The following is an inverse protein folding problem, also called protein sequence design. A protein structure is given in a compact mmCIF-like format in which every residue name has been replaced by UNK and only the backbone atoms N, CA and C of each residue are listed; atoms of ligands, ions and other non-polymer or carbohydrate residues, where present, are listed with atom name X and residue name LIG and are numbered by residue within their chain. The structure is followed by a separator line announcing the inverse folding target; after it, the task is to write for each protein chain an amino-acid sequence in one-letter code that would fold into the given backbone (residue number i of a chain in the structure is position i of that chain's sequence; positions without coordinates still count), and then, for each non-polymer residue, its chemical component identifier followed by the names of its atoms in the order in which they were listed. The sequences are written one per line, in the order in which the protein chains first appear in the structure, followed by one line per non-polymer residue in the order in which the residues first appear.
data_IF_638155736800
#
_entry.id   IF_638155736800
#
_cell.length_a   1.000
_cell.length_b   1.000
_cell.length_c   1.000
_cell.angle_alpha   90.00
_cell.angle_beta   90.00
_cell.angle_gamma   90.00
#
_symmetry.space_group_name_H-M   'P 1'
#
loop_
_entity.id
_entity.type
_entity.pdbx_description
1 polymer ?
#
# COMPACT_ATOMS: atom_id res chain seq x y z
N UNK A 1 -4.91 -32.95 -23.32
CA UNK A 1 -4.20 -32.62 -22.11
C UNK A 1 -5.08 -31.60 -20.97
N UNK A 2 -4.86 -32.44 -19.70
CA UNK A 2 -5.64 -31.49 -18.93
C UNK A 2 -4.58 -30.33 -17.54
N UNK A 3 -5.05 -29.80 -17.04
CA UNK A 3 -4.94 -28.92 -16.43
C UNK A 3 -6.14 -27.56 -16.13
N UNK A 4 -6.15 -27.94 -14.63
CA UNK A 4 -6.97 -27.19 -13.70
C UNK A 4 -6.65 -26.39 -12.62
N UNK A 5 -6.87 -25.10 -12.78
CA UNK A 5 -6.36 -24.17 -11.87
C UNK A 5 -7.30 -23.97 -11.03
N UNK A 6 -7.10 -23.87 -9.57
CA UNK A 6 -7.72 -23.64 -8.25
C UNK A 6 -8.23 -22.47 -8.78
N UNK A 7 -9.48 -21.95 -8.30
CA UNK A 7 -9.65 -20.30 -8.14
C UNK A 7 -8.64 -19.96 -7.45
N UNK A 8 -8.19 -19.71 -6.31
CA UNK A 8 -7.00 -19.16 -5.93
C UNK A 8 -6.18 -18.72 -6.99
N UNK A 9 -5.79 -19.39 -7.87
CA UNK A 9 -4.70 -19.14 -8.69
C UNK A 9 -3.27 -19.53 -8.35
N UNK A 10 -3.01 -20.42 -7.17
CA UNK A 10 -1.83 -20.44 -6.69
C UNK A 10 -1.65 -22.02 -6.74
N UNK A 11 -2.56 -23.04 -6.83
CA UNK A 11 -2.17 -24.77 -7.20
C UNK A 11 -3.30 -25.07 -8.17
N UNK A 12 -2.34 -26.02 -9.08
CA UNK A 12 -3.54 -26.72 -9.99
C UNK A 12 -3.49 -28.33 -10.63
N UNK A 13 -3.57 -28.85 -10.73
CA UNK A 13 -3.90 -30.11 -11.30
C UNK A 13 -3.79 -30.52 -12.51
N UNK A 14 -2.60 -30.95 -12.77
CA UNK A 14 -2.06 -31.46 -14.43
C UNK A 14 -2.09 -32.73 -14.53
N UNK A 15 -2.27 -33.11 -15.45
CA UNK A 15 -2.15 -34.52 -15.84
C UNK A 15 -0.84 -35.06 -16.88
N UNK A 16 -0.79 -36.28 -16.41
CA UNK A 16 0.61 -36.56 -17.99
C UNK A 16 0.63 -36.29 -19.16
N UNK A 17 -0.66 -35.85 -19.44
CA UNK A 17 -0.43 -35.53 -21.24
C UNK A 17 -0.17 -34.29 -20.71
N UNK A 18 -0.64 -33.15 -20.16
CA UNK A 18 -0.27 -32.07 -19.95
C UNK A 18 0.83 -31.42 -19.73
N UNK A 19 1.75 -32.51 -18.45
CA UNK A 19 2.98 -32.12 -18.71
C UNK A 19 3.90 -32.37 -19.85
N UNK A 20 3.58 -33.54 -20.69
CA UNK A 20 4.19 -33.31 -21.84
C UNK A 20 3.39 -32.41 -22.68
N UNK A 21 2.59 -31.91 -22.93
CA UNK A 21 2.69 -31.29 -23.66
C UNK A 21 3.34 -29.56 -23.65
N UNK A 22 3.09 -29.92 -22.06
CA UNK A 22 3.95 -28.38 -21.68
C UNK A 22 5.38 -28.42 -21.72
N UNK A 23 6.19 -29.97 -22.49
CA UNK A 23 7.43 -30.25 -22.19
C UNK A 23 7.82 -30.15 -20.69
N UNK A 24 7.41 -30.68 -19.81
CA UNK A 24 7.95 -31.07 -18.25
C UNK A 24 8.09 -32.01 -18.74
N UNK A 25 9.29 -32.63 -17.98
CA UNK A 25 9.81 -34.05 -18.01
C UNK A 25 8.91 -34.70 -17.02
N UNK A 26 9.06 -35.49 -16.54
CA UNK A 26 8.75 -36.61 -15.59
C UNK A 26 8.97 -36.33 -14.02
N UNK A 27 10.82 -36.91 -14.49
CA UNK A 27 11.88 -36.09 -13.41
C UNK A 27 11.96 -34.71 -13.37
N UNK A 28 11.55 -33.60 -13.38
CA UNK A 28 11.76 -32.39 -13.86
C UNK A 28 11.61 -31.37 -11.79
N UNK A 29 12.88 -30.86 -12.03
CA UNK A 29 13.00 -30.62 -10.64
C UNK A 29 12.53 -29.56 -10.94
N UNK A 30 12.27 -29.09 -8.82
CA UNK A 30 11.11 -27.81 -8.99
C UNK A 30 11.73 -26.55 -9.62
N UNK A 31 10.84 -25.72 -10.18
CA UNK A 31 11.67 -24.37 -10.18
C UNK A 31 11.51 -23.33 -8.97
N UNK A 32 12.14 -22.83 -9.26
CA UNK A 32 12.41 -21.52 -8.71
C UNK A 32 10.74 -21.10 -7.89
N UNK A 33 10.90 -20.83 -6.48
CA UNK A 33 9.68 -20.70 -5.84
C UNK A 33 8.54 -21.61 -6.54
N UNK A 34 8.52 -22.76 -6.72
CA UNK A 34 7.43 -23.54 -6.77
C UNK A 34 7.67 -25.07 -6.69
N UNK A 35 6.64 -25.63 -6.93
CA UNK A 35 6.99 -27.45 -6.74
C UNK A 35 6.35 -28.07 -7.27
N UNK A 36 6.43 -29.27 -7.90
CA UNK A 36 5.36 -30.59 -8.49
C UNK A 36 5.49 -31.21 -7.39
N UNK A 37 4.03 -31.69 -6.90
CA UNK A 37 4.11 -32.56 -5.36
C UNK A 37 3.95 -33.98 -6.29
N UNK A 38 5.28 -34.59 -5.43
CA UNK A 38 5.43 -36.20 -5.48
C UNK A 38 4.85 -37.74 -4.62
N UNK A 39 4.70 -38.74 -4.99
CA UNK A 39 4.04 -39.27 -4.59
C UNK A 39 5.13 -39.90 -3.57
N UNK A 40 5.25 -39.80 -2.19
CA UNK A 40 6.31 -40.19 -1.32
C UNK A 40 6.62 -41.57 -1.75
N UNK A 41 5.95 -42.85 -1.74
CA UNK A 41 6.72 -43.85 -2.36
C UNK A 41 7.32 -44.23 -3.70
N UNK A 42 6.73 -43.48 -4.52
CA UNK A 42 7.16 -43.48 -5.71
C UNK A 42 8.33 -42.25 -6.72
N UNK A 43 8.08 -41.05 -6.25
CA UNK A 43 8.81 -40.16 -6.39
C UNK A 43 8.40 -39.53 -7.92
N UNK A 44 7.11 -40.08 -8.36
CA UNK A 44 6.38 -39.23 -9.48
C UNK A 44 5.39 -38.49 -9.03
N UNK A 45 5.06 -37.55 -10.05
CA UNK A 45 4.36 -36.83 -10.05
C UNK A 45 2.92 -37.30 -9.58
N UNK A 46 2.17 -36.26 -8.71
CA UNK A 46 1.07 -36.71 -7.91
C UNK A 46 0.07 -35.85 -8.80
N UNK A 47 0.53 -34.85 -9.49
CA UNK A 47 -0.04 -33.89 -10.77
C UNK A 47 -0.65 -32.72 -9.94
N UNK A 48 -0.23 -32.21 -8.40
CA UNK A 48 -0.41 -31.21 -8.18
C UNK A 48 0.64 -30.07 -7.99
N UNK A 49 0.48 -29.08 -9.05
CA UNK A 49 1.52 -27.92 -9.10
C UNK A 49 1.32 -26.84 -8.41
N UNK A 50 2.28 -26.63 -7.41
CA UNK A 50 2.03 -25.09 -7.26
C UNK A 50 2.84 -24.09 -7.61
N UNK A 51 2.32 -22.54 -7.57
CA UNK A 51 2.95 -21.30 -8.12
C UNK A 51 3.64 -21.39 -9.19
N UNK A 52 4.53 -21.06 -9.34
CA UNK A 52 6.12 -20.98 -10.63
C UNK A 52 5.72 -22.37 -10.94
N UNK A 53 5.48 -23.10 -10.41
CA UNK A 53 5.38 -24.48 -11.46
C UNK A 53 4.11 -24.36 -12.21
N UNK A 54 2.87 -23.80 -11.85
CA UNK A 54 2.19 -23.85 -12.73
C UNK A 54 2.50 -22.84 -14.10
N UNK A 55 3.50 -21.89 -14.09
CA UNK A 55 4.33 -21.30 -15.14
C UNK A 55 3.80 -21.92 -16.39
N UNK A 56 4.44 -22.35 -16.82
CA UNK A 56 5.05 -23.71 -18.22
C UNK A 56 3.54 -23.93 -18.83
N UNK A 57 2.54 -24.14 -17.81
CA UNK A 57 0.98 -24.53 -18.58
C UNK A 57 0.45 -23.14 -18.64
N UNK A 58 0.35 -22.41 -18.15
CA UNK A 58 -0.42 -21.07 -17.93
C UNK A 58 -0.14 -20.52 -18.95
N UNK A 59 1.71 -20.30 -19.19
CA UNK A 59 2.10 -19.52 -20.48
C UNK A 59 1.59 -20.65 -21.90
N UNK A 60 1.44 -21.86 -21.97
CA UNK A 60 0.92 -22.19 -22.88
C UNK A 60 -0.48 -21.83 -23.02
N UNK A 61 -1.16 -22.18 -22.37
CA UNK A 61 -2.68 -21.76 -22.19
C UNK A 61 -3.01 -20.01 -22.89
N UNK A 62 -1.89 -18.89 -22.11
CA UNK A 62 -2.43 -17.79 -22.44
C UNK A 62 -1.30 -17.26 -23.82
N UNK A 63 -0.39 -18.20 -24.30
CA UNK A 63 0.33 -17.55 -25.56
C UNK A 63 -0.43 -17.07 -27.02
N UNK A 64 -1.73 -17.29 -26.94
CA UNK A 64 -2.64 -16.97 -27.62
C UNK A 64 -3.22 -16.19 -27.40
N UNK A 65 -3.66 -15.58 -26.28
CA UNK A 65 -4.60 -14.96 -26.06
C UNK A 65 -4.89 -13.27 -26.69
N UNK A 66 -5.96 -13.23 -27.60
CA UNK A 66 -5.86 -11.67 -27.97
C UNK A 66 -5.84 -10.77 -26.97
N UNK A 67 -5.96 -9.31 -27.18
CA UNK A 67 -6.06 -8.32 -26.57
C UNK A 67 -7.42 -7.98 -27.09
N UNK A 68 -8.20 -8.49 -27.73
CA UNK A 68 -10.21 -8.10 -27.67
C UNK A 68 -10.72 -9.57 -26.75
N UNK A 69 -9.77 -10.61 -27.17
CA UNK A 69 -10.41 -11.47 -25.78
C UNK A 69 -10.09 -11.33 -24.53
N UNK A 70 -9.27 -10.71 -24.19
CA UNK A 70 -9.16 -10.23 -22.81
C UNK A 70 -10.43 -9.18 -22.75
N UNK A 71 -10.46 -8.23 -23.58
CA UNK A 71 -11.09 -6.90 -23.90
C UNK A 71 -13.27 -7.79 -23.74
N UNK A 72 -13.40 -8.68 -24.15
CA UNK A 72 -14.78 -9.64 -24.20
C UNK A 72 -14.44 -10.25 -22.84
N UNK A 73 -13.63 -10.59 -22.26
CA UNK A 73 -14.03 -11.14 -20.93
C UNK A 73 -13.83 -10.31 -19.78
N UNK A 74 -13.26 -9.30 -20.28
CA UNK A 74 -13.79 -7.80 -19.01
C UNK A 74 -14.78 -7.67 -19.36
N UNK A 75 -15.67 -6.79 -20.23
CA UNK A 75 -16.60 -6.96 -20.44
C UNK A 75 -17.45 -7.62 -19.65
N UNK A 76 -17.90 -8.80 -19.11
CA UNK A 76 -18.31 -9.69 -18.71
C UNK A 76 -18.53 -9.75 -17.31
N UNK A 77 -16.92 -9.47 -16.86
CA UNK A 77 -16.73 -8.98 -15.63
C UNK A 77 -17.20 -7.23 -15.01
N UNK A 78 -17.21 -6.86 -15.85
CA UNK A 78 -17.66 -5.35 -15.64
C UNK A 78 -19.66 -5.45 -15.87
N UNK A 79 -20.48 -6.11 -16.60
CA UNK A 79 -21.19 -6.26 -16.66
C UNK A 79 -21.70 -6.70 -15.36
N UNK A 80 -21.36 -7.98 -14.28
CA UNK A 80 -21.55 -8.86 -13.29
C UNK A 80 -21.15 -7.58 -12.38
N UNK A 81 -19.91 -7.13 -12.44
CA UNK A 81 -19.25 -5.56 -11.15
C UNK A 81 -20.53 -4.87 -11.09
N UNK A 82 -21.47 -4.12 -12.71
CA UNK A 82 -22.15 -3.45 -13.02
C UNK A 82 -23.74 -3.55 -12.01
N UNK A 83 -24.02 -5.49 -12.08
CA UNK A 83 -25.30 -5.83 -11.66
C UNK A 83 -25.71 -5.35 -9.99
N UNK A 84 -24.11 -5.49 -9.58
CA UNK A 84 -24.22 -5.24 -8.41
C UNK A 84 -24.08 -3.34 -7.56
N UNK A 85 -23.79 -2.46 -8.74
CA UNK A 85 -23.69 -1.75 -8.43
C UNK A 85 -22.14 -0.39 -8.42
N UNK A 86 -21.10 -1.75 -9.03
CA UNK A 86 -20.22 -1.28 -8.27
C UNK A 86 -19.89 -0.69 -9.57
N UNK A 87 -19.21 0.51 -9.78
CA UNK A 87 -18.84 1.58 -10.54
C UNK A 87 -17.19 1.77 -10.72
N UNK A 88 -16.58 1.41 -9.76
CA UNK A 88 -15.36 1.65 -10.20
C UNK A 88 -14.15 0.31 -9.46
N UNK A 89 -13.42 -0.28 -9.94
CA UNK A 89 -12.65 -1.25 -9.82
C UNK A 89 -10.63 -1.00 -9.95
N UNK A 90 -10.39 -1.44 -9.42
CA UNK A 90 -8.66 -1.91 -8.74
C UNK A 90 -8.55 -3.30 -9.25
N UNK A 91 -7.76 -2.88 -10.43
CA UNK A 91 -7.22 -4.62 -11.23
C UNK A 91 -5.59 -4.59 -10.81
N UNK A 92 -5.80 -5.55 -9.77
CA UNK A 92 -4.60 -5.93 -8.98
C UNK A 92 -3.72 -7.08 -10.04
N UNK A 93 -2.21 -6.74 -9.87
CA UNK A 93 -1.47 -7.66 -10.62
C UNK A 93 -1.62 -8.08 -12.12
N UNK A 94 -2.46 -6.34 -12.95
CA UNK A 94 -2.44 -6.25 -14.02
C UNK A 94 -1.22 -6.60 -15.32
N UNK A 95 -1.04 -7.28 -15.96
CA UNK A 95 0.04 -7.88 -16.85
C UNK A 95 -0.35 -6.76 -18.11
N UNK A 96 0.95 -6.51 -18.95
CA UNK A 96 0.90 -5.67 -20.06
C UNK A 96 0.06 -5.61 -21.41
N UNK A 97 -0.21 -6.76 -21.21
CA UNK A 97 -1.20 -6.98 -21.81
C UNK A 97 -3.30 -6.39 -22.07
N UNK A 98 -3.31 -7.00 -20.49
CA UNK A 98 -4.61 -6.25 -20.01
C UNK A 98 -4.40 -5.04 -19.75
N UNK A 99 -3.06 -3.96 -19.96
CA UNK A 99 -3.12 -2.89 -19.49
C UNK A 99 -3.35 -2.21 -21.28
N UNK A 100 -2.86 -2.92 -22.35
CA UNK A 100 -3.54 -2.27 -23.80
C UNK A 100 -4.68 -2.64 -23.69
N UNK A 101 -5.18 -4.18 -23.23
CA UNK A 101 -6.85 -4.17 -23.09
C UNK A 101 -7.65 -3.02 -23.02
N UNK A 102 -7.42 -2.58 -21.59
CA UNK A 102 -8.10 -1.28 -21.20
C UNK A 102 -7.73 -0.38 -22.43
N UNK A 103 -7.04 -0.18 -22.77
CA UNK A 103 -6.59 1.41 -23.43
C UNK A 103 -7.16 1.06 -24.77
N UNK A 104 -7.44 -0.11 -25.57
CA UNK A 104 -8.10 -0.67 -26.58
C UNK A 104 -9.86 -0.37 -26.20
N UNK A 105 -10.21 -0.73 -25.03
CA UNK A 105 -11.70 -0.93 -24.50
C UNK A 105 -11.70 0.74 -24.51
N UNK A 106 -11.11 1.64 -23.99
CA UNK A 106 -11.29 3.03 -23.71
C UNK A 106 -11.25 3.67 -25.21
N UNK A 107 -10.19 3.52 -25.66
CA UNK A 107 -10.57 4.25 -27.60
C UNK A 107 -11.95 3.91 -27.69
N UNK A 108 -12.53 2.45 -28.04
CA UNK A 108 -13.75 1.94 -28.93
C UNK A 108 -14.74 2.36 -28.09
N UNK A 109 -14.42 2.89 -26.97
CA UNK A 109 -16.03 3.43 -26.45
C UNK A 109 -16.57 1.80 -25.20
N UNK A 110 -15.60 0.98 -25.16
CA UNK A 110 -16.16 0.06 -24.85
C UNK A 110 -15.63 0.03 -23.27
N UNK A 111 -15.22 0.74 -22.28
CA UNK A 111 -14.95 0.44 -21.72
C UNK A 111 -16.11 0.84 -20.33
N UNK A 112 -16.75 0.18 -19.47
CA UNK A 112 -17.56 0.71 -18.88
C UNK A 112 -18.01 0.92 -17.25
N UNK A 113 -16.69 0.76 -16.66
CA UNK A 113 -15.97 1.08 -15.53
C UNK A 113 -14.79 1.97 -15.20
N UNK A 114 -14.92 3.09 -14.34
CA UNK A 114 -13.50 3.45 -14.17
C UNK A 114 -12.72 2.11 -13.76
N UNK A 115 -11.54 2.01 -14.04
CA UNK A 115 -10.17 1.33 -13.72
C UNK A 115 -9.04 1.96 -13.29
N UNK A 116 -8.77 1.41 -12.00
CA UNK A 116 -7.52 1.85 -11.61
C UNK A 116 -6.57 0.33 -11.81
N UNK A 117 -5.55 0.83 -12.27
CA UNK A 117 -4.13 -0.65 -12.96
C UNK A 117 -3.32 -0.61 -11.82
N UNK A 118 -3.35 -1.54 -10.84
CA UNK A 118 -2.39 -1.64 -10.71
C UNK A 118 -1.20 -2.88 -11.15
N UNK A 119 0.19 -2.29 -11.64
CA UNK A 119 0.50 -2.93 -12.47
C UNK A 119 1.68 -4.23 -12.07
N UNK A 120 1.32 -5.34 -12.88
CA UNK A 120 2.20 -6.98 -11.89
C UNK A 120 3.66 -6.41 -12.43
N UNK A 121 4.02 -6.26 -11.02
CA UNK A 121 5.62 -6.97 -10.95
C UNK A 121 6.04 -8.40 -10.79
N UNK A 122 5.05 -9.35 -11.13
CA UNK A 122 5.25 -10.34 -11.45
C UNK A 122 5.87 -10.56 -13.50
N UNK A 123 5.53 -9.54 -14.47
CA UNK A 123 6.01 -9.96 -15.39
C UNK A 123 7.26 -9.04 -15.69
N UNK A 124 8.05 -10.00 -16.04
CA UNK A 124 9.26 -9.36 -16.13
C UNK A 124 10.03 -8.12 -17.19
N UNK A 125 9.94 -7.07 -16.39
CA UNK A 125 10.13 -5.66 -17.44
C UNK A 125 9.65 -4.63 -17.67
N UNK A 126 8.26 -5.18 -17.14
CA UNK A 126 7.09 -4.12 -17.19
C UNK A 126 7.11 -3.00 -15.85
N UNK A 127 7.29 -3.45 -14.91
CA UNK A 127 7.92 -1.70 -13.84
C UNK A 127 8.75 -0.98 -14.39
N UNK A 128 10.04 -1.94 -14.47
CA UNK A 128 11.13 -1.40 -15.37
C UNK A 128 10.87 -0.13 -16.13
N UNK A 129 9.94 -0.64 -17.42
CA UNK A 129 9.65 -0.41 -18.80
C UNK A 129 8.70 1.22 -18.29
N UNK A 130 7.79 1.22 -16.79
CA UNK A 130 7.06 1.90 -16.46
C UNK A 130 7.53 2.94 -15.95
N UNK A 131 8.58 2.87 -14.82
CA UNK A 131 9.78 3.30 -14.81
C UNK A 131 10.79 4.10 -15.60
N UNK A 132 11.58 3.81 -16.37
CA UNK A 132 12.09 4.72 -17.50
C UNK A 132 11.09 5.35 -18.50
N UNK A 133 10.06 4.90 -18.52
CA UNK A 133 8.71 6.53 -19.51
C UNK A 133 8.76 7.47 -18.37
N UNK A 134 8.74 7.18 -17.05
CA UNK A 134 8.55 8.28 -16.53
C UNK A 134 6.69 8.44 -15.99
N UNK A 135 6.16 7.15 -15.86
CA UNK A 135 5.10 6.69 -15.22
C UNK A 135 4.71 6.77 -14.00
N UNK A 136 4.24 7.70 -13.40
CA UNK A 136 3.66 7.93 -12.16
C UNK A 136 2.52 7.41 -11.68
N UNK A 137 1.99 7.12 -10.49
CA UNK A 137 0.39 6.50 -9.54
C UNK A 137 -0.07 7.92 -10.49
N UNK A 138 -1.16 7.80 -10.79
CA UNK A 138 -2.31 8.54 -10.98
C UNK A 138 -2.30 8.85 -12.99
N UNK A 139 -0.87 8.38 -13.24
CA UNK A 139 -1.28 8.41 -15.04
C UNK A 139 -2.42 7.97 -15.87
N UNK A 140 -2.77 8.48 -16.43
CA UNK A 140 -4.28 7.57 -17.33
C UNK A 140 -4.65 8.91 -17.03
N UNK A 141 -6.26 8.68 -17.32
CA UNK A 141 -7.84 9.39 -17.30
C UNK A 141 -8.56 9.01 -16.08
N UNK A 142 -9.85 9.89 -15.87
CA UNK A 142 -10.77 9.50 -14.87
C UNK A 142 -11.44 8.09 -15.31
N UNK A 143 -11.27 7.21 -16.40
CA UNK A 143 -11.45 6.70 -16.86
C UNK A 143 -10.46 4.96 -16.61
N UNK A 144 -9.37 5.09 -17.40
CA UNK A 144 -8.48 4.28 -17.01
C UNK A 144 -7.09 4.49 -16.41
N UNK A 145 -6.31 4.82 -15.58
CA UNK A 145 -5.10 5.33 -14.60
C UNK A 145 -3.83 4.13 -13.71
N UNK A 146 -3.42 4.21 -14.23
CA UNK A 146 -2.29 3.41 -13.04
C UNK A 146 -2.13 4.40 -11.51
N UNK A 147 -2.87 3.27 -10.94
CA UNK A 147 -2.76 3.73 -9.76
C UNK A 147 -1.70 3.09 -8.65
N UNK A 148 -0.30 2.14 -8.88
CA UNK A 148 0.47 1.40 -8.40
C UNK A 148 1.06 0.75 -8.90
N UNK A 149 2.10 -0.16 -8.87
CA UNK A 149 2.87 -1.65 -9.01
C UNK A 149 2.04 -2.40 -7.49
N UNK A 150 2.59 -3.94 -7.97
CA UNK A 150 2.17 -5.11 -6.68
C UNK A 150 3.24 -6.15 -7.00
N UNK A 151 3.90 -6.58 -5.98
CA UNK A 151 4.49 -7.86 -5.72
C UNK A 151 3.63 -8.21 -4.67
N UNK A 152 3.49 -10.12 -4.76
CA UNK A 152 3.01 -10.81 -4.15
C UNK A 152 4.14 -11.92 -3.31
N UNK A 153 4.26 -12.08 -2.76
CA UNK A 153 5.78 -12.84 -2.16
C UNK A 153 5.16 -13.47 -1.34
N UNK A 154 4.04 -13.82 -0.90
CA UNK A 154 3.32 -15.18 -0.80
C UNK A 154 1.72 -15.39 -1.03
N UNK A 155 1.33 -16.36 -0.92
CA UNK A 155 -0.02 -16.91 -1.35
C UNK A 155 -1.02 -17.41 -0.35
N UNK A 156 -1.82 -18.72 -0.89
CA UNK A 156 -2.78 -19.15 -0.39
C UNK A 156 -2.87 -20.11 0.93
N UNK A 157 -3.41 -18.95 2.07
CA UNK A 157 -3.53 -20.28 3.20
C UNK A 157 -4.31 -21.38 2.91
N UNK A 158 -5.40 -21.18 2.22
CA UNK A 158 -6.13 -22.91 1.50
C UNK A 158 -5.44 -23.09 1.01
N UNK A 159 -4.34 -22.84 0.16
CA UNK A 159 -3.58 -23.65 -1.36
C UNK A 159 -2.33 -24.01 -0.62
N UNK A 160 -2.27 -23.95 1.09
CA UNK A 160 -0.97 -24.11 2.08
C UNK A 160 -0.14 -23.78 1.67
N UNK A 161 0.38 -22.70 0.33
CA UNK A 161 1.21 -21.69 0.28
C UNK A 161 1.67 -20.39 0.78
N UNK A 162 0.73 -20.07 1.51
CA UNK A 162 0.83 -18.87 2.26
C UNK A 162 1.99 -19.09 3.30
N UNK A 163 2.81 -18.00 3.49
CA UNK A 163 3.82 -18.06 4.65
C UNK A 163 4.13 -17.96 6.15
N UNK A 164 4.22 -18.89 6.61
CA UNK A 164 4.06 -19.07 8.06
C UNK A 164 4.75 -19.09 8.70
N UNK A 165 5.28 -18.56 10.02
CA UNK A 165 6.70 -19.02 10.68
C UNK A 165 6.06 -20.49 11.28
N UNK A 166 5.04 -20.89 11.41
CA UNK A 166 4.54 -22.01 11.79
C UNK A 166 4.10 -22.88 10.96
N UNK A 167 4.12 -24.35 11.02
CA UNK A 167 3.78 -25.23 10.51
C UNK A 167 2.26 -25.46 10.13
N UNK A 168 1.86 -25.65 8.79
CA UNK A 168 0.27 -25.61 8.48
C UNK A 168 -0.19 -27.01 9.37
N UNK A 169 -1.73 -26.62 9.72
CA UNK A 169 -2.33 -27.51 10.67
C UNK A 169 -3.32 -28.23 9.99
N UNK A 170 -3.57 -29.61 10.41
CA UNK A 170 -4.82 -30.09 9.21
C UNK A 170 -4.20 -31.77 8.49
N UNK A 171 -5.46 -32.29 8.08
CA UNK A 171 -4.91 -33.38 7.22
C UNK A 171 -4.03 -32.81 6.26
N UNK A 172 -3.54 -33.42 5.60
CA UNK A 172 -2.41 -33.23 4.36
C UNK A 172 -2.64 -33.89 3.50
N UNK A 173 -2.25 -32.99 2.63
CA UNK A 173 -2.10 -33.70 1.10
C UNK A 173 -1.54 -34.38 0.77
N UNK A 174 -1.66 -35.64 -0.50
CA UNK A 174 -0.49 -36.50 -0.68
C UNK A 174 0.48 -36.08 -1.34
N UNK A 175 1.98 -36.00 -0.61
CA UNK A 175 3.21 -35.18 -1.75
C UNK A 175 3.00 -33.76 -0.40
N UNK A 176 2.58 -33.61 0.40
CA UNK A 176 2.74 -32.30 0.90
C UNK A 176 3.80 -32.80 2.15
N UNK A 177 4.89 -31.64 2.14
CA UNK A 177 6.35 -31.74 3.05
C UNK A 177 5.44 -31.71 4.40
N UNK A 178 6.07 -32.65 5.54
CA UNK A 178 6.00 -33.04 6.46
C UNK A 178 6.15 -31.47 7.76
N UNK A 179 6.66 -30.63 7.52
CA UNK A 179 6.76 -29.22 7.73
C UNK A 179 6.39 -27.92 6.91
N UNK A 180 5.68 -28.24 6.48
CA UNK A 180 4.87 -27.23 5.45
C UNK A 180 4.69 -25.89 6.02
N UNK A 181 5.30 -24.56 5.81
CA UNK A 181 4.95 -23.76 6.21
C UNK A 181 5.11 -22.39 4.87
N UNK A 182 4.73 -22.84 3.56
CA UNK A 182 4.12 -22.06 2.57
C UNK A 182 5.73 -21.92 2.19
N UNK A 183 5.38 -20.72 1.07
CA UNK A 183 6.40 -20.29 0.36
C UNK A 183 6.36 -18.73 0.53
N UNK A 184 7.88 -17.82 0.00
CA UNK A 184 8.23 -16.73 0.00
C UNK A 184 8.49 -16.69 -1.65
N UNK A 185 8.15 -16.19 -2.70
CA UNK A 185 8.22 -16.15 -4.36
C UNK A 185 8.99 -15.04 -4.62
N UNK A 186 9.78 -14.40 -3.82
CA UNK A 186 10.75 -13.47 -4.21
C UNK A 186 11.92 -13.56 -2.91
N UNK A 187 13.41 -13.41 -3.62
CA UNK A 187 14.44 -13.52 -2.46
C UNK A 187 14.31 -11.61 -1.52
N UNK A 188 14.55 -11.63 -0.24
CA UNK A 188 14.09 -10.48 0.33
C UNK A 188 14.99 -9.30 -0.54
N UNK A 189 16.32 -9.67 -0.45
CA UNK A 189 16.92 -8.52 -1.15
C UNK A 189 16.39 -8.04 -2.57
N UNK A 190 15.82 -9.06 -3.32
CA UNK A 190 14.97 -8.39 -4.82
C UNK A 190 14.07 -7.57 -4.14
N UNK A 191 13.15 -8.56 -3.81
CA UNK A 191 11.88 -7.52 -3.35
C UNK A 191 11.73 -6.10 -3.01
N UNK A 192 13.12 -6.16 -2.02
CA UNK A 192 13.23 -4.77 -1.20
C UNK A 192 13.73 -3.77 -2.39
N UNK A 193 14.74 -3.64 -3.09
CA UNK A 193 15.33 -3.43 -4.45
C UNK A 193 13.96 -3.07 -5.70
N UNK A 194 13.30 -4.32 -5.85
CA UNK A 194 11.81 -3.69 -6.88
C UNK A 194 11.13 -2.42 -6.18
N UNK A 195 10.80 -2.96 -4.63
CA UNK A 195 9.75 -2.03 -4.16
C UNK A 195 10.55 -0.56 -4.45
N UNK A 196 12.30 -0.55 -3.66
CA UNK A 196 12.52 0.91 -3.71
C UNK A 196 13.22 1.69 -4.80
N UNK A 197 13.15 1.37 -6.05
CA UNK A 197 13.25 1.84 -7.24
C UNK A 197 11.95 1.91 -7.77
N UNK A 198 10.36 1.15 -7.72
CA UNK A 198 9.38 1.64 -8.51
C UNK A 198 9.04 3.53 -6.96
N UNK A 199 8.91 2.67 -5.68
CA UNK A 199 8.76 3.98 -4.88
C UNK A 199 9.60 5.48 -5.22
N UNK A 200 10.63 5.36 -5.35
CA UNK A 200 11.97 6.52 -6.49
C UNK A 200 11.33 7.10 -7.29
N UNK A 201 10.77 6.46 -8.30
CA UNK A 201 9.87 6.81 -9.67
C UNK A 201 8.71 7.46 -9.13
N UNK A 202 8.22 7.45 -7.94
CA UNK A 202 6.96 7.85 -8.31
C UNK A 202 5.62 6.97 -8.16
N UNK A 203 5.63 5.74 -8.14
CA UNK A 203 4.73 4.45 -8.36
C UNK A 203 4.33 4.41 -6.87
N UNK A 204 2.86 3.93 -6.04
CA UNK A 204 2.78 3.16 -5.38
C UNK A 204 2.92 2.20 -5.17
N UNK A 205 3.92 1.59 -4.40
CA UNK A 205 3.98 0.24 -3.85
C UNK A 205 3.30 -0.63 -3.32
N UNK A 206 2.57 -1.48 -3.99
CA UNK A 206 1.23 -2.72 -3.27
C UNK A 206 2.19 -3.99 -2.92
N UNK A 207 2.34 -4.55 -1.78
CA UNK A 207 2.56 -5.86 -1.83
C UNK A 207 1.66 -6.68 -1.19
N UNK A 208 1.20 -7.63 -1.27
CA UNK A 208 0.52 -8.93 -0.49
C UNK A 208 1.08 -9.45 0.21
N UNK A 209 0.78 -9.77 1.16
CA UNK A 209 0.75 -10.72 2.91
C UNK A 209 -0.29 -11.08 3.06
N UNK A 210 -0.26 -12.93 3.40
CA UNK A 210 -1.26 -13.41 3.86
C UNK A 210 -1.09 -14.30 4.97
N UNK A 211 0.04 -14.66 5.41
CA UNK A 211 0.73 -15.70 6.46
C UNK A 211 1.68 -14.69 6.93
N UNK A 212 1.88 -14.74 8.01
CA UNK A 212 2.32 -13.54 9.07
C UNK A 212 4.05 -13.65 8.82
N UNK A 213 4.26 -14.49 8.87
CA UNK A 213 5.94 -14.59 7.63
C UNK A 213 5.84 -13.58 6.34
N UNK A 214 4.78 -14.08 5.50
CA UNK A 214 4.19 -13.17 4.46
C UNK A 214 4.16 -11.74 4.31
N UNK A 215 3.44 -11.35 5.25
CA UNK A 215 3.55 -10.12 6.36
C UNK A 215 4.50 -9.29 6.57
N UNK A 216 5.43 -10.13 7.17
CA UNK A 216 6.55 -9.17 7.94
C UNK A 216 7.51 -9.43 6.32
N UNK A 217 7.50 -10.08 5.66
CA UNK A 217 8.78 -9.80 4.35
C UNK A 217 7.81 -8.85 3.46
N UNK A 218 6.92 -8.60 3.23
CA UNK A 218 5.80 -7.33 2.87
C UNK A 218 6.60 -5.92 3.61
N UNK A 219 6.07 -5.81 4.88
CA UNK A 219 6.45 -4.89 5.78
C UNK A 219 8.01 -4.33 5.47
N UNK A 220 9.31 -5.68 5.51
CA UNK A 220 10.29 -5.04 5.43
C UNK A 220 10.56 -4.36 4.00
N UNK A 221 9.90 -4.88 2.92
CA UNK A 221 10.14 -3.72 1.53
C UNK A 221 9.98 -2.73 1.29
N UNK A 222 8.66 -2.69 2.27
CA UNK A 222 7.95 -0.92 2.48
C UNK A 222 9.08 -0.43 3.31
N UNK A 223 9.23 -0.85 4.35
CA UNK A 223 10.35 0.03 5.30
C UNK A 223 11.38 0.21 4.62
N UNK A 224 12.19 -0.72 3.76
CA UNK A 224 13.53 -0.70 3.07
C UNK A 224 12.97 0.63 1.77
N UNK A 225 12.13 0.35 1.27
CA UNK A 225 11.63 2.10 0.35
C UNK A 225 11.45 3.17 0.91
N UNK A 226 10.52 3.19 2.08
CA UNK A 226 10.52 4.36 2.75
C UNK A 226 11.76 5.19 3.31
N UNK A 227 12.55 4.17 3.64
CA UNK A 227 14.01 4.61 4.00
C UNK A 227 14.95 4.98 2.85
N UNK A 228 15.07 4.79 2.01
CA UNK A 228 15.30 4.16 0.96
C UNK A 228 14.85 6.22 0.24
N UNK A 229 13.60 6.96 0.41
CA UNK A 229 13.26 7.76 0.07
C UNK A 229 11.79 8.13 0.29
N UNK A 230 11.71 8.93 1.43
CA UNK A 230 10.52 9.31 2.28
C UNK A 230 9.82 10.23 1.58
N UNK A 231 8.56 10.04 1.41
CA UNK A 231 7.58 10.30 0.10
C UNK A 231 8.07 12.01 -0.15
N UNK A 232 8.59 11.58 -1.55
CA UNK A 232 8.88 12.95 -2.15
C UNK A 232 7.91 14.05 -2.46
N UNK A 233 6.37 13.87 -2.25
CA UNK A 233 5.56 14.87 -2.81
C UNK A 233 5.27 15.47 -1.08
N UNK A 234 5.39 14.78 -0.17
CA UNK A 234 5.07 15.20 1.14
C UNK A 234 6.36 16.35 1.58
N UNK A 235 7.73 15.80 1.29
CA UNK A 235 8.89 16.23 1.15
C UNK A 235 8.91 17.75 0.27
N UNK A 236 8.48 17.63 -0.66
CA UNK A 236 8.09 18.89 -1.89
C UNK A 236 7.11 19.53 -1.44
N UNK A 237 6.01 19.48 -0.69
CA UNK A 237 5.23 20.00 0.20
C UNK A 237 5.96 20.92 1.27
N UNK A 238 6.37 20.18 1.78
CA UNK A 238 7.47 20.55 3.01
C UNK A 238 8.21 21.88 2.59
N UNK A 239 8.87 21.91 1.45
CA UNK A 239 10.15 22.18 1.13
C UNK A 239 9.73 23.46 0.75
N UNK A 240 8.10 23.25 -0.61
CA UNK A 240 7.52 24.56 -1.27
C UNK A 240 7.07 25.28 -0.27
N UNK A 241 6.32 24.74 1.10
CA UNK A 241 5.21 25.78 1.37
C UNK A 241 5.83 26.11 2.73
N UNK A 242 6.69 25.41 3.51
CA UNK A 242 7.01 25.79 5.15
C UNK A 242 8.35 25.96 4.90
N UNK A 243 9.14 25.39 4.26
CA UNK A 243 10.76 25.45 4.21
C UNK A 243 11.07 27.15 3.69
N UNK A 244 10.53 27.42 2.46
CA UNK A 244 10.96 28.90 2.49
C UNK A 244 10.82 29.43 3.54
N UNK A 245 9.64 29.43 4.22
CA UNK A 245 9.18 30.49 5.69
C UNK A 245 9.87 30.21 6.48
N UNK A 246 10.83 29.01 6.97
CA UNK A 246 11.64 28.73 7.92
C UNK A 246 13.11 29.22 7.84
N UNK A 247 13.34 29.24 7.11
CA UNK A 247 15.09 29.59 5.92
C UNK A 247 15.50 30.71 6.96
N UNK A 248 14.51 31.99 6.80
CA UNK A 248 14.49 32.85 6.74
C UNK A 248 15.84 33.88 6.03
N UNK A 249 17.42 34.16 6.58
CA UNK A 249 18.19 34.42 6.13
C UNK A 249 19.08 33.42 5.71
N UNK A 250 19.21 31.91 5.93
CA UNK A 250 19.45 30.93 5.65
C UNK A 250 19.59 30.29 4.42
N UNK A 251 20.27 29.62 3.36
CA UNK A 251 20.52 29.28 2.35
C UNK A 251 20.63 28.04 2.51
N UNK A 252 20.12 26.74 1.61
CA UNK A 252 19.69 25.65 1.24
C UNK A 252 21.37 24.65 1.83
N UNK A 253 22.22 25.81 1.18
CA UNK A 253 23.82 24.75 1.45
C UNK A 253 23.99 24.85 2.43
N UNK A 254 23.41 25.31 3.73
CA UNK A 254 23.60 25.84 4.81
C UNK A 254 22.75 25.17 6.15
N UNK A 255 22.07 24.41 5.39
CA UNK A 255 21.16 23.56 6.38
C UNK A 255 22.11 21.93 6.42
N UNK A 256 21.53 21.71 7.84
CA UNK A 256 22.83 20.36 8.88
C UNK A 256 22.06 19.34 8.49
N UNK A 257 20.69 19.15 7.84
CA UNK A 257 20.01 18.07 7.10
C UNK A 257 19.53 17.89 5.94
N UNK A 258 19.13 17.24 5.52
CA UNK A 258 18.74 16.53 4.46
C UNK A 258 16.98 16.15 4.27
N UNK A 259 17.11 15.98 2.77
CA UNK A 259 14.96 15.26 3.01
C UNK A 259 14.60 14.09 3.46
N UNK A 260 15.81 13.42 4.19
CA UNK A 260 15.25 12.49 4.68
C UNK A 260 14.77 12.97 5.84
N UNK A 261 15.40 14.06 6.62
CA UNK A 261 14.75 14.54 8.29
C UNK A 261 13.50 15.92 7.45
N UNK A 262 13.29 16.01 6.66
CA UNK A 262 12.24 16.75 6.09
C UNK A 262 11.14 15.23 5.90
N UNK A 263 11.52 14.60 5.26
CA UNK A 263 10.33 13.76 4.79
C UNK A 263 9.79 13.15 6.48
N UNK A 264 10.90 12.99 7.70
CA UNK A 264 10.10 12.54 9.06
C UNK A 264 9.79 13.53 9.22
N UNK A 265 9.76 14.81 9.25
CA UNK A 265 8.69 15.47 9.95
C UNK A 265 7.45 15.57 9.38
N UNK A 266 7.59 15.34 7.73
CA UNK A 266 6.47 14.91 7.06
C UNK A 266 5.18 13.77 7.65
N UNK A 267 6.14 12.95 7.74
CA UNK A 267 5.31 11.71 8.34
C UNK A 267 4.81 11.75 9.46
N UNK A 268 5.50 12.44 10.89
CA UNK A 268 5.26 12.79 11.73
C UNK A 268 3.56 13.86 11.97
N UNK A 269 3.30 14.82 11.13
CA UNK A 269 2.32 15.62 10.93
C UNK A 269 1.30 14.45 10.58
N UNK A 270 1.64 13.35 9.52
CA UNK A 270 0.55 12.37 8.37
C UNK A 270 0.19 11.28 9.62
N UNK A 271 0.91 10.81 10.96
CA UNK A 271 0.18 9.67 11.89
C UNK A 271 0.10 10.78 12.99
N UNK A 272 -0.46 11.83 12.81
CA UNK A 272 -1.10 12.74 14.05
C UNK A 272 -0.33 12.85 15.79
N UNK A 273 0.68 12.69 15.39
CA UNK A 273 1.96 12.92 16.09
C UNK A 273 2.19 14.46 16.52
N UNK A 274 1.99 14.54 15.41
CA UNK A 274 1.94 16.52 15.36
C UNK A 274 0.92 16.89 14.61
N UNK A 275 0.64 18.38 15.24
CA UNK A 275 -0.41 19.49 14.77
C UNK A 275 0.73 20.18 13.60
N UNK A 276 0.20 20.31 12.25
CA UNK A 276 0.70 21.12 11.25
C UNK A 276 1.24 22.48 11.80
N UNK A 277 0.93 22.93 12.41
CA UNK A 277 1.43 24.21 13.43
C UNK A 277 2.55 23.62 13.89
N UNK A 278 2.58 22.80 14.88
CA UNK A 278 3.73 22.54 15.68
C UNK A 278 4.91 21.76 14.87
N UNK A 279 4.71 21.61 13.45
CA UNK A 279 5.51 20.69 13.14
C UNK A 279 6.98 21.86 11.85
N UNK A 280 5.71 23.14 12.17
CA UNK A 280 6.19 24.32 11.33
C UNK A 280 7.39 24.97 12.20
N UNK A 281 6.73 24.92 13.43
CA UNK A 281 8.39 25.07 14.32
C UNK A 281 9.09 24.35 15.59
N UNK A 282 8.95 23.11 14.64
CA UNK A 282 9.99 22.25 14.60
C UNK A 282 10.66 21.95 13.81
N UNK A 283 10.18 22.65 12.53
CA UNK A 283 11.26 22.90 11.35
C UNK A 283 12.22 23.79 11.34
N UNK A 284 11.93 25.21 11.87
CA UNK A 284 12.62 25.68 12.38
C UNK A 284 13.39 25.70 13.11
N UNK A 285 13.23 25.06 14.46
CA UNK A 285 14.19 24.48 15.07
C UNK A 285 15.33 23.84 14.16
N UNK A 286 14.94 22.66 13.55
CA UNK A 286 15.46 22.04 12.33
C UNK A 286 17.30 22.77 12.07
N UNK A 287 16.51 23.89 10.86
CA UNK A 287 16.95 24.74 10.31
C UNK A 287 18.07 25.58 10.98
N UNK A 288 17.59 26.00 12.83
CA UNK A 288 18.70 26.67 13.38
C UNK A 288 20.08 25.75 14.05
N UNK A 289 19.27 24.30 13.95
CA UNK A 289 20.26 23.61 15.03
C UNK A 289 20.97 22.38 14.46
N UNK A 290 19.96 21.90 13.57
CA UNK A 290 20.15 20.82 12.50
C UNK A 290 19.75 18.93 13.22
N UNK A 291 18.83 19.69 14.34
CA UNK A 291 18.38 18.55 15.12
C UNK A 291 17.69 17.65 14.19
N UNK A 292 17.52 16.14 14.14
CA UNK A 292 16.20 14.89 14.33
C UNK A 292 14.86 15.68 14.58
N UNK A 293 14.17 15.64 13.77
CA UNK A 293 12.31 16.07 14.34
C UNK A 293 11.98 15.20 15.41
N UNK A 294 12.62 13.62 15.68
CA UNK A 294 11.50 12.89 16.25
C UNK A 294 12.51 13.50 17.85
N UNK A 295 13.93 14.09 17.82
CA UNK A 295 14.39 13.90 19.10
C UNK A 295 13.94 15.65 19.90
N UNK A 296 13.59 16.45 18.51
CA UNK A 296 12.96 17.94 19.32
C UNK A 296 11.92 17.52 19.46
N UNK A 297 11.33 16.71 19.05
CA UNK A 297 9.36 16.48 19.36
C UNK A 297 9.53 15.63 21.06
N UNK A 298 10.49 14.89 21.21
CA UNK A 298 10.23 14.10 22.27
C UNK A 298 11.08 15.48 23.61
N UNK A 299 12.24 15.76 23.37
CA UNK A 299 13.07 16.63 24.21
C UNK A 299 11.64 18.15 24.45
N UNK A 300 10.51 18.68 23.64
CA UNK A 300 10.02 19.54 23.89
C UNK A 300 8.30 19.03 24.50
N UNK A 301 8.43 17.66 24.38
CA UNK A 301 6.79 17.15 24.78
C UNK A 301 5.46 17.54 23.53
N UNK A 302 6.01 17.85 22.55
CA UNK A 302 5.51 18.49 21.68
C UNK A 302 4.04 17.80 20.69
N UNK A 303 3.82 16.15 21.51
CA UNK A 303 2.61 15.49 20.50
C UNK A 303 1.29 15.37 21.01
N UNK A 304 0.99 15.43 19.96
CA UNK A 304 0.08 15.84 19.67
C UNK A 304 -1.14 15.26 20.86
N UNK A 305 -2.07 15.95 21.19
CA UNK A 305 -2.82 15.28 22.73
C UNK A 305 -4.55 14.97 21.93
N UNK A 306 -4.48 13.52 21.86
CA UNK A 306 -5.38 13.03 21.24
C UNK A 306 -5.89 12.13 22.44
N UNK A 307 -6.24 12.48 23.68
CA UNK A 307 -7.10 11.81 24.68
C UNK A 307 -8.35 12.49 25.06
N UNK A 308 -9.73 12.25 25.46
CA UNK A 308 -10.21 13.04 25.69
C UNK A 308 -10.76 12.95 27.23
N UNK A 309 -10.31 11.94 28.11
CA UNK A 309 -9.79 12.42 29.70
C UNK A 309 -8.84 13.43 29.51
N UNK A 310 -7.80 13.92 28.94
CA UNK A 310 -6.64 14.87 28.77
C UNK A 310 -7.40 16.20 28.75
N UNK A 311 -8.34 16.32 27.63
CA UNK A 311 -9.04 17.23 26.74
C UNK A 311 -10.17 18.23 27.80
N UNK A 312 -10.89 17.23 28.42
CA UNK A 312 -11.82 17.46 28.81
C UNK A 312 -11.80 18.59 29.93
N UNK A 313 -10.99 18.32 31.08
CA UNK A 313 -10.59 19.11 32.34
C UNK A 313 -10.40 20.64 31.38
N UNK A 314 -9.38 20.51 30.30
CA UNK A 314 -9.16 22.28 29.12
C UNK A 314 -10.22 22.83 29.10
N UNK A 315 -11.28 22.26 28.50
CA UNK A 315 -12.28 22.73 27.91
C UNK A 315 -13.50 22.75 28.99
N UNK A 316 -14.00 22.24 30.02
CA UNK A 316 -14.34 22.65 31.35
C UNK A 316 -14.02 23.95 31.36
N UNK A 317 -13.00 24.59 31.35
CA UNK A 317 -12.15 25.28 31.93
C UNK A 317 -12.30 26.72 31.00
N UNK A 318 -12.40 26.73 30.14
CA UNK A 318 -12.24 27.70 28.81
C UNK A 318 -14.02 27.88 28.57
N UNK A 319 -14.96 26.84 28.78
CA UNK A 319 -16.42 27.29 29.05
C UNK A 319 -16.37 28.13 30.56
N UNK A 320 -16.19 27.65 31.30
CA UNK A 320 -15.80 28.41 33.10
C UNK A 320 -15.43 29.93 32.77
N UNK A 321 -14.09 30.04 32.28
CA UNK A 321 -13.63 31.31 31.87
C UNK A 321 -14.41 32.15 30.82
N UNK A 322 -15.92 32.02 29.77
CA UNK A 322 -15.91 32.49 29.05
C UNK A 322 -17.87 32.45 28.97
N UNK A 323 -18.53 32.50 30.29
CA UNK A 323 -19.81 32.77 30.22
C UNK A 323 -20.69 33.23 29.39
N UNK A 324 -20.56 34.51 29.09
CA UNK A 324 -21.14 35.67 28.01
C UNK A 324 -21.38 34.62 27.03
N UNK A 325 -20.27 34.26 26.15
CA UNK A 325 -19.78 33.55 25.02
C UNK A 325 -20.94 32.56 24.92
N UNK A 326 -20.80 31.75 25.63
CA UNK A 326 -21.17 30.26 25.80
C UNK A 326 -22.92 30.63 25.98
N UNK A 327 -23.46 31.41 27.25
CA UNK A 327 -24.71 32.09 26.28
C UNK A 327 -24.71 32.43 24.70
N UNK A 328 -24.22 32.98 24.53
CA UNK A 328 -24.31 33.94 22.90
C UNK A 328 -24.09 32.49 22.24
N UNK A 329 -23.40 31.94 21.89
CA UNK A 329 -23.51 30.76 21.22
C UNK A 329 -24.83 29.63 21.28
N UNK A 330 -25.57 29.00 22.44
CA UNK A 330 -26.86 28.19 23.06
C UNK A 330 -27.59 29.30 22.15
N UNK A 331 -28.10 30.85 22.39
CA UNK A 331 -28.55 31.73 21.63
C UNK A 331 -28.76 31.72 20.09
N UNK A 332 -28.01 31.04 19.61
CA UNK A 332 -28.42 31.14 18.05
C UNK A 332 -26.93 31.38 17.24
N UNK A 333 -25.45 31.65 17.67
CA UNK A 333 -24.48 31.92 17.05
C UNK A 333 -23.39 31.28 17.24
N UNK A 334 -23.68 29.68 16.43
CA UNK A 334 -22.66 28.99 15.90
C UNK A 334 -21.43 29.39 15.81
N UNK A 335 -21.20 30.69 14.93
CA UNK A 335 -19.71 30.70 14.35
C UNK A 335 -18.71 30.82 15.43
N UNK A 336 -19.35 31.01 16.90
CA UNK A 336 -18.53 31.33 17.90
C UNK A 336 -17.83 29.72 18.31
N UNK A 337 -17.64 28.68 17.44
CA UNK A 337 -17.41 27.87 17.94
C UNK A 337 -15.90 27.94 17.72
N UNK A 338 -15.11 28.66 16.55
CA UNK A 338 -13.97 28.97 16.12
C UNK A 338 -13.27 30.43 17.83
N UNK A 339 -13.82 30.58 18.02
CA UNK A 339 -12.86 31.10 18.85
C UNK A 339 -12.79 30.33 20.38
N UNK A 340 -13.75 29.05 20.57
CA UNK A 340 -13.61 28.22 21.63
C UNK A 340 -12.24 27.63 21.11
N UNK A 341 -12.76 26.77 20.19
CA UNK A 341 -11.35 26.40 19.83
C UNK A 341 -10.14 26.81 19.87
N UNK A 342 -9.86 28.36 19.51
CA UNK A 342 -9.07 28.95 19.82
C UNK A 342 -8.41 29.02 21.23
N UNK A 343 -9.25 29.20 21.74
CA UNK A 343 -8.82 28.79 23.37
C UNK A 343 -8.14 27.70 24.09
N UNK A 344 -9.23 26.64 23.26
CA UNK A 344 -8.38 25.61 23.60
C UNK A 344 -7.13 25.02 23.04
N UNK A 345 -7.23 25.55 22.04
CA UNK A 345 -5.59 25.59 20.96
C UNK A 345 -4.25 25.95 21.95
N UNK A 346 -4.79 27.53 22.74
CA UNK A 346 -4.12 28.29 23.56
C UNK A 346 -3.44 27.52 24.55
N UNK A 347 -4.42 26.90 25.17
CA UNK A 347 -4.56 26.66 27.06
C UNK A 347 -3.85 25.05 26.65
N UNK A 348 -3.76 24.34 25.42
CA UNK A 348 -2.87 23.20 25.37
C UNK A 348 -1.33 23.66 24.52
N UNK A 349 -0.96 24.49 24.29
CA UNK A 349 -0.07 25.28 23.50
C UNK A 349 -0.21 24.87 21.79
N UNK A 350 -1.47 25.03 21.53
CA UNK A 350 -1.49 23.88 19.78
C UNK A 350 -1.17 22.40 19.94
N UNK A 351 -1.39 22.19 21.13
CA UNK A 351 -0.91 20.42 21.12
C UNK A 351 -2.36 19.46 21.07
N UNK A 352 -3.72 20.23 21.31
CA UNK A 352 -5.11 19.09 21.08
C UNK A 352 -5.23 18.73 20.02
N UNK A 353 -5.43 17.95 19.82
CA UNK A 353 -5.90 17.15 18.58
C UNK A 353 -7.79 17.94 18.20
N UNK A 354 -7.36 18.80 17.04
CA UNK A 354 -8.38 19.82 16.44
C UNK A 354 -9.92 19.13 16.14
N UNK A 355 -9.86 17.96 15.49
CA UNK A 355 -11.12 17.19 15.43
C UNK A 355 -12.01 16.81 16.85
N UNK A 356 -10.71 16.28 17.53
CA UNK A 356 -11.30 15.60 18.63
C UNK A 356 -11.91 17.14 19.80
N UNK A 357 -11.04 17.68 19.98
CA UNK A 357 -11.34 19.35 20.51
C UNK A 357 -12.56 19.60 20.19
N UNK A 358 -12.78 19.84 18.63
CA UNK A 358 -14.18 20.31 18.73
C UNK A 358 -15.52 19.27 18.67
N UNK A 359 -15.24 18.49 18.81
CA UNK A 359 -16.22 17.58 19.36
C UNK A 359 -16.61 17.30 20.32
N UNK A 360 -15.64 17.10 21.20
CA UNK A 360 -16.00 17.56 22.88
C UNK A 360 -16.47 18.71 23.07
N UNK A 361 -15.95 19.92 22.48
CA UNK A 361 -16.00 21.40 22.68
C UNK A 361 -17.70 21.39 22.56
N UNK A 362 -18.14 20.93 21.17
CA UNK A 362 -19.50 21.18 20.86
C UNK A 362 -20.31 20.56 21.75
N UNK A 363 -20.44 19.29 22.12
CA UNK A 363 -20.77 18.43 23.08
C UNK A 363 -21.01 19.22 24.63
N UNK A 364 -20.01 19.99 25.15
CA UNK A 364 -20.15 20.53 26.01
C UNK A 364 -20.46 21.86 26.18
N UNK A 365 -20.97 22.39 24.74
CA UNK A 365 -21.40 23.68 24.74
C UNK A 365 -23.13 22.97 25.19
N UNK A 366 -23.54 22.20 24.03
CA UNK A 366 -25.02 21.90 24.30
C UNK A 366 -25.72 21.88 22.94
#
# INVERSE_FOLDING_TARGET
PVFILRTDGHIALANAAAFRACGVPEDAADPPFGRFDRHPDTGRFTGLVRETAAHPFLGQIHASDAEDEIAEGLERVFAECLSYGITSVYNSLTPARAIRAYQRMRDTGRLRLRVGIIASGREDGLIEALIAAGIRTGFGDDWVRVIGVEWCPDCSTSGRTAAYYEPYVGAKVVGEVEDNRGMLLYEADDLKRRAIAAHKAGLLVCIEGVGDRGIDFALDAIEAALAAHPDAQAVANWMNNALQGALGDATLSSLSFGGAALGRLAALVEEGVLSATIAKDVLAEMVQRGADPDQIVAARGLRQISDAAALAPIIARVIAENPEKVAAYRSGRPSLIGFFMGQVMRHTGGKANPQLARELMEQALG
#
